data_IF_417831446668
#
_entry.id   IF_417831446668
#
_cell.length_a   1.000
_cell.length_b   1.000
_cell.length_c   1.000
_cell.angle_alpha   90.00
_cell.angle_beta   90.00
_cell.angle_gamma   90.00
#
_symmetry.space_group_name_H-M   'P 1'
#
loop_
_entity.id
_entity.type
_entity.pdbx_description
1 polymer ?
#
# COMPACT_ATOMS: atom_id res chain seq x y z
N UNK A 1 -13.87 -64.09 -22.91
CA UNK A 1 -14.01 -62.34 -22.61
C UNK A 1 -13.65 -61.29 -23.98
N UNK A 2 -14.51 -60.94 -24.45
CA UNK A 2 -14.59 -59.90 -25.62
C UNK A 2 -16.04 -59.28 -25.77
N UNK A 3 -16.49 -58.92 -24.99
CA UNK A 3 -17.95 -58.67 -24.98
C UNK A 3 -18.74 -57.26 -24.11
N UNK A 4 -17.28 -56.62 -23.02
CA UNK A 4 -18.10 -55.59 -22.74
C UNK A 4 -17.35 -54.31 -22.94
N UNK A 5 -16.55 -54.43 -23.72
CA UNK A 5 -16.08 -52.92 -24.16
C UNK A 5 -16.96 -52.28 -25.39
N UNK A 6 -17.82 -52.32 -25.41
CA UNK A 6 -18.88 -51.82 -26.41
C UNK A 6 -20.42 -50.89 -25.55
N UNK A 7 -20.26 -51.78 -24.66
CA UNK A 7 -21.36 -51.03 -23.50
C UNK A 7 -20.61 -49.74 -23.08
N UNK A 8 -19.11 -49.87 -22.55
CA UNK A 8 -18.38 -48.67 -21.87
C UNK A 8 -18.12 -47.52 -22.64
N UNK A 9 -17.97 -47.53 -23.95
CA UNK A 9 -18.02 -46.57 -24.93
C UNK A 9 -19.18 -45.75 -24.87
N UNK A 10 -20.51 -46.81 -25.15
CA UNK A 10 -21.66 -45.94 -25.62
C UNK A 10 -22.18 -44.80 -24.05
N UNK A 11 -21.86 -45.73 -23.26
CA UNK A 11 -22.12 -45.28 -21.81
C UNK A 11 -21.35 -43.55 -21.28
N UNK A 12 -20.09 -43.44 -22.31
CA UNK A 12 -19.17 -42.09 -22.31
C UNK A 12 -19.55 -41.36 -23.11
N UNK A 13 -20.31 -42.09 -24.00
CA UNK A 13 -20.35 -40.78 -25.13
C UNK A 13 -21.97 -40.28 -25.06
N UNK A 14 -22.70 -40.40 -23.93
CA UNK A 14 -23.88 -40.27 -22.97
C UNK A 14 -23.83 -38.86 -21.92
N UNK A 15 -22.67 -39.41 -21.40
CA UNK A 15 -22.52 -38.03 -20.33
C UNK A 15 -21.80 -36.99 -21.04
N UNK A 16 -20.96 -36.75 -21.98
CA UNK A 16 -20.81 -35.43 -23.04
C UNK A 16 -21.92 -34.44 -23.58
N UNK A 17 -23.13 -35.15 -23.54
CA UNK A 17 -24.09 -33.61 -23.70
C UNK A 17 -24.68 -32.80 -22.38
N UNK A 18 -23.01 -32.24 -22.47
CA UNK A 18 -23.14 -31.22 -21.38
C UNK A 18 -24.50 -29.88 -22.09
N UNK A 19 -24.90 -29.40 -20.92
CA UNK A 19 -26.31 -28.75 -21.12
C UNK A 19 -25.98 -27.52 -22.02
N UNK A 20 -26.06 -27.34 -23.08
CA UNK A 20 -25.84 -26.11 -24.02
C UNK A 20 -26.92 -25.23 -23.65
N UNK A 21 -26.76 -24.30 -22.78
CA UNK A 21 -27.87 -23.21 -22.32
C UNK A 21 -27.85 -22.50 -23.89
N UNK A 22 -28.89 -22.63 -24.34
CA UNK A 22 -29.47 -21.44 -25.07
C UNK A 22 -29.30 -20.27 -24.69
N UNK A 23 -28.46 -19.27 -25.45
CA UNK A 23 -28.04 -17.85 -24.91
C UNK A 23 -29.09 -17.34 -25.56
N UNK A 24 -29.85 -16.55 -24.60
CA UNK A 24 -31.00 -15.68 -25.43
C UNK A 24 -30.31 -14.33 -25.67
N UNK A 25 -31.05 -13.76 -26.54
CA UNK A 25 -30.78 -12.36 -26.94
C UNK A 25 -31.54 -11.28 -25.95
N UNK A 26 -31.23 -10.79 -24.89
CA UNK A 26 -31.76 -9.78 -24.24
C UNK A 26 -31.67 -8.23 -24.77
N UNK A 27 -32.40 -7.54 -25.07
CA UNK A 27 -32.12 -6.23 -25.25
C UNK A 27 -33.23 -5.29 -24.01
N UNK A 28 -32.81 -3.99 -24.30
CA UNK A 28 -33.14 -2.87 -23.19
C UNK A 28 -32.89 -1.85 -23.95
N UNK A 29 -33.28 -0.59 -22.49
CA UNK A 29 -32.95 0.90 -23.09
C UNK A 29 -32.39 1.01 -21.04
N UNK A 30 -31.37 2.11 -21.49
CA UNK A 30 -30.85 2.05 -19.94
C UNK A 30 -31.09 3.81 -20.04
N UNK A 31 -31.67 4.43 -19.09
CA UNK A 31 -32.18 5.78 -18.92
C UNK A 31 -31.83 6.38 -17.57
N UNK A 32 -30.93 7.54 -17.43
CA UNK A 32 -31.35 8.27 -16.22
C UNK A 32 -32.77 8.67 -15.46
N UNK A 33 -32.73 8.84 -14.52
CA UNK A 33 -33.48 9.23 -13.28
C UNK A 33 -34.88 10.05 -14.07
N UNK A 34 -34.36 10.39 -14.74
CA UNK A 34 -35.25 12.32 -16.20
C UNK A 34 -35.76 11.61 -17.21
N UNK A 35 -35.30 10.01 -17.34
CA UNK A 35 -35.95 9.65 -18.64
C UNK A 35 -35.27 9.49 -19.59
N UNK A 36 -33.79 10.56 -19.48
CA UNK A 36 -33.24 10.59 -20.81
C UNK A 36 -32.39 9.30 -21.33
N UNK A 37 -31.55 9.10 -22.46
CA UNK A 37 -31.28 7.98 -22.97
C UNK A 37 -29.92 7.97 -22.08
N UNK A 38 -28.96 6.86 -21.77
CA UNK A 38 -27.75 6.88 -21.71
C UNK A 38 -26.88 6.10 -22.58
N UNK A 39 -25.80 7.26 -23.43
CA UNK A 39 -25.19 6.87 -24.50
C UNK A 39 -23.65 6.59 -24.03
N UNK A 40 -23.61 5.10 -24.73
CA UNK A 40 -21.85 4.51 -24.05
C UNK A 40 -22.19 3.90 -22.77
N UNK A 41 -23.02 3.75 -22.06
CA UNK A 41 -23.69 2.80 -20.93
C UNK A 41 -22.56 1.05 -21.19
N UNK A 42 -22.10 0.89 -20.61
CA UNK A 42 -21.62 -0.27 -20.69
C UNK A 42 -22.53 -1.70 -20.05
N UNK A 43 -22.74 -2.85 -20.75
CA UNK A 43 -24.11 -3.50 -19.38
C UNK A 43 -22.86 -5.02 -20.22
N UNK A 44 -22.63 -5.80 -18.94
CA UNK A 44 -21.41 -6.87 -18.99
C UNK A 44 -22.34 -7.88 -18.27
N UNK A 45 -22.10 -8.81 -18.91
CA UNK A 45 -22.47 -10.37 -18.27
C UNK A 45 -21.70 -10.67 -16.78
N UNK A 46 -22.33 -11.01 -15.99
CA UNK A 46 -21.85 -11.12 -14.53
C UNK A 46 -20.82 -12.40 -14.84
N UNK A 47 -19.61 -12.39 -14.21
CA UNK A 47 -18.64 -13.22 -14.50
C UNK A 47 -18.35 -14.32 -15.98
N UNK A 48 -18.23 -12.87 -16.73
CA UNK A 48 -17.76 -13.49 -17.89
C UNK A 48 -17.21 -11.94 -18.67
N UNK A 49 -16.51 -12.19 -20.18
CA UNK A 49 -15.90 -11.07 -20.40
C UNK A 49 -16.98 -10.72 -21.87
N UNK A 50 -18.05 -11.22 -21.56
CA UNK A 50 -19.07 -10.85 -22.76
C UNK A 50 -19.60 -9.87 -22.39
N UNK A 51 -19.33 -8.25 -22.92
CA UNK A 51 -20.12 -6.91 -22.72
C UNK A 51 -20.54 -6.12 -24.30
N UNK A 52 -21.33 -5.25 -23.83
CA UNK A 52 -21.95 -4.22 -24.57
C UNK A 52 -22.14 -2.92 -24.08
N UNK A 53 -22.23 -1.62 -25.10
CA UNK A 53 -22.12 -0.32 -25.03
C UNK A 53 -23.69 -0.23 -25.45
N UNK A 54 -24.41 1.18 -24.95
CA UNK A 54 -25.51 1.62 -25.15
C UNK A 54 -25.35 2.56 -26.42
N UNK A 55 -26.19 2.88 -27.90
CA UNK A 55 -26.15 3.12 -28.78
C UNK A 55 -26.67 4.78 -28.16
N UNK A 56 -27.08 6.08 -29.64
CA UNK A 56 -27.13 6.82 -29.05
C UNK A 56 -28.78 7.31 -28.46
N UNK A 57 -29.58 6.34 -28.59
CA UNK A 57 -30.83 6.25 -28.11
C UNK A 57 -30.99 5.62 -26.44
N UNK A 58 -30.32 4.89 -26.09
CA UNK A 58 -29.62 4.38 -24.67
C UNK A 58 -30.10 3.20 -25.46
N UNK A 59 -29.95 2.57 -26.46
CA UNK A 59 -30.50 0.96 -26.47
C UNK A 59 -29.12 -0.38 -26.57
N UNK A 60 -29.65 -1.44 -26.11
CA UNK A 60 -28.05 -2.55 -25.73
C UNK A 60 -28.94 -3.60 -26.08
N UNK A 61 -28.20 -4.63 -26.82
CA UNK A 61 -28.25 -5.71 -27.05
C UNK A 61 -27.35 -6.76 -26.28
N UNK A 62 -27.60 -8.10 -25.78
CA UNK A 62 -26.76 -8.86 -25.63
C UNK A 62 -26.65 -10.10 -25.28
N UNK A 63 -26.20 -10.94 -25.54
CA UNK A 63 -26.38 -12.38 -25.25
C UNK A 63 -26.17 -12.71 -23.96
N UNK A 64 -27.43 -13.65 -23.32
CA UNK A 64 -27.32 -13.89 -21.68
C UNK A 64 -27.91 -15.51 -21.84
N UNK A 65 -27.33 -16.24 -21.18
CA UNK A 65 -27.79 -17.54 -20.39
C UNK A 65 -29.30 -16.93 -19.45
N UNK A 66 -30.28 -17.59 -19.33
CA UNK A 66 -31.42 -17.00 -18.73
C UNK A 66 -30.64 -17.56 -17.27
N UNK A 67 -31.14 -16.90 -15.55
CA UNK A 67 -30.93 -16.74 -15.02
C UNK A 67 -28.98 -16.17 -14.23
N UNK A 68 -28.38 -15.59 -15.48
CA UNK A 68 -27.54 -14.61 -15.34
C UNK A 68 -27.66 -13.65 -14.80
N UNK A 69 -26.92 -12.91 -14.39
CA UNK A 69 -27.29 -10.94 -14.00
C UNK A 69 -26.21 -10.27 -14.87
N UNK A 70 -27.07 -9.36 -15.37
CA UNK A 70 -26.32 -7.98 -16.69
C UNK A 70 -25.67 -7.18 -15.06
N UNK A 71 -24.72 -6.54 -15.36
CA UNK A 71 -24.30 -5.51 -14.74
C UNK A 71 -24.22 -4.15 -15.34
N UNK A 72 -24.62 -3.27 -14.89
CA UNK A 72 -25.16 -2.15 -15.73
C UNK A 72 -23.93 -0.96 -14.92
N UNK A 73 -23.31 -0.07 -15.77
CA UNK A 73 -22.20 0.71 -15.32
C UNK A 73 -22.46 1.65 -16.71
N UNK A 74 -21.76 3.11 -16.05
CA UNK A 74 -22.14 4.21 -16.22
C UNK A 74 -20.98 5.45 -15.51
N UNK A 75 -20.53 6.44 -16.34
CA UNK A 75 -19.52 7.13 -15.62
C UNK A 75 -20.45 8.16 -14.96
N UNK A 76 -20.33 8.15 -13.80
CA UNK A 76 -21.45 9.47 -12.29
C UNK A 76 -22.99 8.46 -12.12
N UNK A 77 -23.06 6.91 -12.85
CA UNK A 77 -24.16 6.37 -11.90
C UNK A 77 -23.65 5.26 -11.10
N UNK A 78 -24.75 5.42 -10.17
CA UNK A 78 -24.33 3.61 -8.97
C UNK A 78 -24.57 2.43 -10.20
N UNK A 79 -23.62 1.96 -10.05
CA UNK A 79 -23.60 0.24 -10.85
C UNK A 79 -24.62 -0.66 -10.45
N UNK A 80 -25.54 -1.11 -11.49
CA UNK A 80 -26.78 -1.38 -11.10
C UNK A 80 -26.38 -3.05 -11.48
N UNK A 81 -27.21 -4.71 -11.07
CA UNK A 81 -27.43 -5.64 -11.20
C UNK A 81 -28.14 -6.28 -11.12
N UNK A 82 -29.05 -6.84 -12.40
CA UNK A 82 -30.19 -7.15 -12.66
C UNK A 82 -30.26 -8.48 -13.02
N UNK A 83 -30.87 -9.78 -12.32
CA UNK A 83 -30.65 -10.85 -13.34
C UNK A 83 -32.01 -11.21 -14.26
N UNK A 84 -31.16 -11.67 -15.66
CA UNK A 84 -32.25 -12.18 -16.23
C UNK A 84 -32.53 -13.55 -16.45
N UNK A 85 -33.70 -13.27 -16.06
CA UNK A 85 -35.05 -14.59 -15.97
C UNK A 85 -35.54 -14.86 -17.31
N UNK A 86 -36.44 -15.26 -17.80
CA UNK A 86 -37.11 -15.34 -19.31
C UNK A 86 -37.42 -14.34 -20.02
N UNK A 87 -37.38 -13.05 -19.55
CA UNK A 87 -37.26 -11.94 -20.16
C UNK A 87 -36.25 -12.05 -21.36
N UNK A 88 -36.92 -11.22 -22.46
CA UNK A 88 -36.06 -10.68 -23.83
C UNK A 88 -35.82 -9.38 -23.58
N UNK A 89 -36.27 -8.55 -23.19
CA UNK A 89 -36.23 -7.04 -22.99
C UNK A 89 -36.29 -6.90 -21.48
N UNK A 90 -35.08 -6.15 -21.32
CA UNK A 90 -35.01 -5.18 -19.12
C UNK A 90 -34.08 -4.23 -19.65
N UNK A 91 -35.13 -3.46 -18.67
CA UNK A 91 -35.07 -1.45 -19.20
C UNK A 91 -34.49 -1.36 -17.99
N UNK A 92 -33.57 -0.60 -17.86
CA UNK A 92 -32.77 -0.11 -16.67
C UNK A 92 -32.92 1.03 -16.21
N UNK A 93 -33.22 1.54 -15.37
CA UNK A 93 -33.07 3.00 -14.84
C UNK A 93 -32.11 3.11 -14.01
N UNK A 94 -31.10 3.72 -14.36
CA UNK A 94 -29.72 4.14 -13.12
C UNK A 94 -29.96 5.50 -12.58
N UNK A 95 -29.32 5.11 -11.14
CA UNK A 95 -29.25 6.38 -10.55
C UNK A 95 -28.09 7.02 -10.55
N UNK A 96 -28.28 8.54 -10.45
CA UNK A 96 -27.09 8.95 -10.55
C UNK A 96 -26.59 8.66 -8.82
N UNK A 97 -24.78 8.50 -9.07
CA UNK A 97 -24.14 8.41 -7.56
C UNK A 97 -23.82 9.73 -7.49
N UNK A 98 -24.51 10.24 -6.55
CA UNK A 98 -24.54 11.50 -5.90
C UNK A 98 -23.39 11.50 -4.98
N UNK A 99 -22.82 10.35 -4.44
CA UNK A 99 -21.61 10.53 -3.84
C UNK A 99 -20.29 10.83 -4.18
N UNK A 100 -19.91 10.57 -5.70
CA UNK A 100 -18.79 10.81 -6.22
C UNK A 100 -19.21 12.61 -6.98
N UNK A 101 -20.42 12.87 -7.23
CA UNK A 101 -20.87 14.14 -7.22
C UNK A 101 -20.48 15.01 -6.09
N UNK A 102 -20.78 14.37 -5.07
CA UNK A 102 -20.54 15.44 -3.61
C UNK A 102 -19.16 15.03 -2.84
N UNK A 103 -18.14 14.08 -3.45
CA UNK A 103 -17.05 14.52 -3.01
C UNK A 103 -16.50 16.24 -2.90
N UNK A 104 -15.98 16.26 -1.45
CA UNK A 104 -15.45 17.80 -0.96
C UNK A 104 -14.36 17.69 -0.57
N UNK A 105 -13.88 18.62 -1.52
CA UNK A 105 -12.26 18.55 -0.97
C UNK A 105 -11.71 19.90 -0.06
N UNK A 106 -10.97 19.17 0.76
CA UNK A 106 -10.38 20.68 1.45
C UNK A 106 -9.21 21.38 0.73
N UNK A 107 -9.67 22.97 -0.02
CA UNK A 107 -8.56 23.52 -0.35
C UNK A 107 -8.50 25.12 0.22
N UNK A 108 -7.03 25.31 1.00
CA UNK A 108 -7.30 26.47 1.17
C UNK A 108 -7.66 26.74 2.84
N UNK A 109 -8.52 27.72 3.18
CA UNK A 109 -9.00 27.88 4.30
C UNK A 109 -10.70 27.59 3.91
N UNK A 110 -10.70 26.55 2.93
CA UNK A 110 -12.91 25.84 3.06
C UNK A 110 -12.80 24.69 1.75
N UNK A 111 -13.84 24.54 1.85
CA UNK A 111 -13.86 23.27 1.03
C UNK A 111 -15.08 23.60 -0.24
N UNK A 112 -14.27 23.27 -1.33
CA UNK A 112 -15.11 23.11 -2.52
C UNK A 112 -15.03 21.44 -3.09
N UNK A 113 -16.37 21.14 -3.98
CA UNK A 113 -16.69 20.14 -4.64
C UNK A 113 -15.41 19.82 -5.69
N UNK A 114 -15.04 18.38 -5.84
CA UNK A 114 -14.21 17.78 -6.38
C UNK A 114 -14.12 18.33 -7.81
N UNK A 115 -15.68 18.29 -8.01
CA UNK A 115 -15.99 18.44 -9.49
C UNK A 115 -15.73 20.06 -10.01
N UNK A 116 -15.42 21.15 -8.94
CA UNK A 116 -15.35 21.99 -9.67
C UNK A 116 -14.07 22.66 -9.13
N UNK A 117 -13.06 21.65 -9.21
CA UNK A 117 -11.79 22.38 -9.40
C UNK A 117 -11.10 21.96 -10.32
N UNK A 118 -10.41 22.93 -10.79
CA UNK A 118 -9.56 23.75 -12.04
C UNK A 118 -7.83 23.11 -11.79
N UNK A 119 -7.72 22.99 -10.86
CA UNK A 119 -5.97 22.52 -10.04
C UNK A 119 -5.85 21.30 -10.13
N UNK A 120 -4.91 20.89 -10.18
CA UNK A 120 -4.20 19.80 -10.18
C UNK A 120 -4.46 18.66 -8.39
N UNK A 121 -5.27 18.98 -8.15
CA UNK A 121 -5.57 18.55 -6.79
C UNK A 121 -6.16 17.11 -6.58
N UNK A 122 -5.19 15.97 -5.88
CA UNK A 122 -5.89 14.50 -5.53
C UNK A 122 -6.46 14.53 -4.24
N UNK A 123 -7.11 13.58 -3.93
CA UNK A 123 -7.86 13.64 -2.33
C UNK A 123 -7.82 12.24 -2.43
N UNK A 124 -7.68 11.95 -1.04
CA UNK A 124 -7.40 10.31 -0.58
C UNK A 124 -8.17 10.31 0.39
N UNK A 125 -9.43 9.34 0.75
CA UNK A 125 -10.18 9.52 2.06
C UNK A 125 -9.47 8.44 2.68
N UNK A 126 -10.05 8.25 4.15
CA UNK A 126 -9.51 7.44 5.41
C UNK A 126 -9.76 5.88 4.69
N UNK A 127 -10.59 5.63 4.27
CA UNK A 127 -10.56 4.31 3.87
C UNK A 127 -9.49 3.94 3.13
N UNK A 128 -9.25 4.72 2.43
CA UNK A 128 -7.65 3.87 1.43
C UNK A 128 -6.16 3.85 2.12
N UNK A 129 -6.42 4.57 3.48
CA UNK A 129 -4.99 4.45 4.02
C UNK A 129 -5.18 3.97 5.36
N UNK A 130 -6.52 3.61 6.49
CA UNK A 130 -6.33 3.00 7.53
C UNK A 130 -6.50 1.55 7.48
N UNK A 131 -6.53 0.88 6.36
CA UNK A 131 -6.17 -0.60 6.40
C UNK A 131 -4.83 -0.73 6.22
N UNK A 132 -3.93 0.09 5.70
CA UNK A 132 -2.72 -0.24 5.72
C UNK A 132 -1.63 -0.11 6.89
N UNK A 133 -0.93 -1.55 6.79
CA UNK A 133 -0.22 -1.39 8.23
C UNK A 133 1.01 -1.07 8.43
N UNK A 134 0.99 0.16 8.54
CA UNK A 134 2.13 1.50 8.39
C UNK A 134 2.46 1.95 9.86
N UNK A 135 2.80 2.47 10.26
CA UNK A 135 3.39 3.33 11.62
C UNK A 135 3.41 4.72 11.99
N UNK A 136 3.14 5.42 10.26
CA UNK A 136 2.49 6.80 10.35
C UNK A 136 1.95 6.96 9.13
N UNK A 137 1.90 8.13 8.75
CA UNK A 137 1.20 8.82 7.72
C UNK A 137 1.68 8.93 6.23
N UNK A 138 3.00 9.65 6.55
CA UNK A 138 3.75 9.44 5.18
C UNK A 138 4.14 8.22 4.43
N UNK A 139 4.24 7.13 5.50
CA UNK A 139 4.01 5.66 4.59
C UNK A 139 3.37 5.05 4.16
N UNK A 140 2.01 5.44 4.70
CA UNK A 140 0.10 5.10 4.42
C UNK A 140 0.68 5.68 2.93
N UNK A 141 0.63 7.03 2.29
CA UNK A 141 0.46 7.67 1.12
C UNK A 141 1.33 7.34 0.24
N UNK A 142 2.46 6.24 0.57
CA UNK A 142 3.30 5.80 -0.52
C UNK A 142 2.62 4.56 -1.53
N UNK A 143 2.75 5.53 -2.97
CA UNK A 143 1.96 5.16 -3.88
C UNK A 143 0.31 5.20 -3.92
N UNK A 144 -0.37 6.00 -2.99
CA UNK A 144 -1.65 6.22 -2.98
C UNK A 144 -1.66 7.39 -3.90
N UNK A 145 -0.79 8.29 -4.18
CA UNK A 145 -1.14 9.64 -5.20
C UNK A 145 -0.17 9.76 -6.18
N UNK A 146 -0.53 9.83 -7.25
CA UNK A 146 0.15 9.53 -8.59
C UNK A 146 0.90 10.65 -8.19
N UNK A 147 2.18 10.85 -9.07
CA UNK A 147 3.36 12.16 -8.56
C UNK A 147 3.65 12.16 -7.54
N UNK A 148 3.35 12.18 -6.29
CA UNK A 148 3.78 12.04 -4.69
C UNK A 148 4.81 10.87 -4.78
N UNK A 149 5.61 11.34 -4.45
CA UNK A 149 7.42 10.47 -4.16
C UNK A 149 7.48 10.33 -2.99
N UNK A 150 7.36 9.48 -1.85
CA UNK A 150 7.40 8.94 -0.69
C UNK A 150 8.84 8.01 -0.75
N UNK A 151 9.92 8.26 -0.11
CA UNK A 151 10.77 7.56 0.19
C UNK A 151 11.54 7.17 1.32
N UNK A 152 12.40 6.43 1.87
CA UNK A 152 12.78 6.34 3.11
C UNK A 152 14.21 5.68 3.21
N UNK A 153 15.61 6.56 3.03
CA UNK A 153 16.77 5.40 3.14
C UNK A 153 17.06 4.31 4.22
N UNK A 154 16.57 3.76 5.13
CA UNK A 154 16.83 2.55 5.14
C UNK A 154 15.48 1.87 5.94
N UNK A 155 16.00 0.94 6.52
CA UNK A 155 14.37 0.02 7.16
C UNK A 155 14.16 0.34 8.47
N UNK A 156 14.98 1.57 9.06
CA UNK A 156 14.63 1.67 11.00
C UNK A 156 13.30 1.79 11.08
N UNK A 157 12.81 1.27 12.26
CA UNK A 157 11.29 1.54 12.14
C UNK A 157 11.13 3.02 12.40
N UNK A 158 11.99 3.94 12.79
CA UNK A 158 11.36 5.11 13.28
C UNK A 158 12.16 6.14 12.17
N UNK A 159 12.22 5.75 10.88
CA UNK A 159 12.81 6.62 9.98
C UNK A 159 11.41 7.59 9.20
N UNK A 160 11.96 8.76 9.26
CA UNK A 160 11.08 9.85 8.90
C UNK A 160 11.00 9.56 7.28
N UNK A 161 10.30 10.08 6.09
CA UNK A 161 9.97 10.09 5.19
C UNK A 161 10.00 11.09 4.34
N UNK A 162 11.08 10.72 3.44
CA UNK A 162 11.50 11.94 2.67
C UNK A 162 10.57 12.01 1.20
N UNK A 163 9.44 13.12 1.21
CA UNK A 163 8.55 13.57 0.83
C UNK A 163 8.61 14.78 -0.71
N UNK A 164 8.38 14.22 -1.74
CA UNK A 164 8.43 14.73 -2.90
C UNK A 164 7.37 14.66 -4.04
N UNK A 165 6.81 16.05 -4.46
CA UNK A 165 5.62 16.27 -5.43
C UNK A 165 6.57 16.48 -6.89
N UNK A 166 6.23 15.94 -7.82
CA UNK A 166 6.28 15.96 -9.12
C UNK A 166 7.87 15.85 -9.53
N UNK A 167 8.54 14.96 -9.00
CA UNK A 167 10.09 15.02 -8.90
C UNK A 167 11.24 16.34 -8.09
N UNK A 168 12.44 16.10 -8.33
CA UNK A 168 13.21 17.09 -7.53
C UNK A 168 12.82 18.65 -8.25
N UNK A 169 12.43 19.17 -7.60
CA UNK A 169 12.31 20.85 -7.91
C UNK A 169 13.72 21.55 -7.25
N UNK A 170 14.96 21.16 -6.58
CA UNK A 170 15.76 22.00 -6.41
C UNK A 170 17.16 20.91 -6.23
N UNK A 171 18.23 21.94 -6.50
CA UNK A 171 19.54 21.12 -6.90
C UNK A 171 20.02 20.58 -5.40
N UNK A 172 19.93 21.43 -4.23
CA UNK A 172 20.19 21.36 -2.90
C UNK A 172 19.21 20.50 -2.10
N UNK A 173 17.85 19.70 -2.98
CA UNK A 173 17.40 18.32 -2.45
C UNK A 173 16.44 18.78 -1.10
N UNK A 174 16.26 20.11 -0.79
CA UNK A 174 15.42 20.72 0.54
C UNK A 174 14.00 20.82 -0.26
N UNK A 175 13.70 20.79 -1.76
CA UNK A 175 12.53 21.22 -1.83
C UNK A 175 11.41 19.83 -1.34
N UNK A 176 10.70 20.62 -0.20
CA UNK A 176 9.99 19.53 0.42
C UNK A 176 8.72 20.07 0.54
N UNK A 177 7.54 19.78 0.40
CA UNK A 177 6.17 20.32 0.40
C UNK A 177 5.81 20.55 1.56
N UNK A 178 5.20 21.42 1.74
CA UNK A 178 4.49 22.20 2.79
C UNK A 178 3.04 21.69 3.60
N UNK A 179 3.73 20.80 4.83
CA UNK A 179 2.44 19.94 5.35
C UNK A 179 1.98 20.58 6.60
N UNK A 180 0.70 20.81 6.16
CA UNK A 180 -0.38 21.81 7.02
C UNK A 180 -1.75 20.14 7.40
N UNK A 181 -1.94 20.59 9.16
CA UNK A 181 -2.64 19.54 9.67
C UNK A 181 -3.29 20.07 10.19
N UNK A 182 -4.77 20.33 9.97
CA UNK A 182 -5.83 20.92 10.04
C UNK A 182 -5.72 22.52 9.99
N UNK A 183 -4.55 23.18 9.42
CA UNK A 183 -4.25 24.30 8.71
C UNK A 183 -2.89 24.73 9.71
N UNK A 184 -2.47 23.86 10.70
CA UNK A 184 -1.22 24.44 10.98
C UNK A 184 -0.29 23.54 10.19
N UNK A 185 0.98 24.19 10.48
CA UNK A 185 2.29 23.44 9.82
C UNK A 185 2.55 22.50 10.56
N UNK A 186 2.89 20.83 10.22
CA UNK A 186 3.29 19.69 10.85
C UNK A 186 4.01 18.67 10.18
N UNK A 187 4.28 17.67 10.87
CA UNK A 187 5.00 16.24 10.29
C UNK A 187 4.00 14.95 10.10
N UNK A 188 3.74 14.38 8.68
CA UNK A 188 3.13 13.26 8.05
C UNK A 188 3.53 12.08 9.43
N UNK A 189 4.75 12.21 9.74
CA UNK A 189 5.11 10.82 10.14
C UNK A 189 5.12 11.21 11.99
N UNK A 190 4.68 12.24 12.15
CA UNK A 190 3.84 11.94 13.82
C UNK A 190 2.32 12.22 14.04
N UNK A 191 1.37 11.80 12.75
CA UNK A 191 0.13 11.65 12.76
C UNK A 191 -0.09 9.74 12.36
N UNK A 192 -1.41 9.35 13.71
CA UNK A 192 -1.94 8.18 13.11
C UNK A 192 -2.58 8.23 11.77
N UNK A 193 -2.25 7.36 11.02
CA UNK A 193 -3.40 7.54 9.87
C UNK A 193 -5.01 7.24 9.93
N UNK A 194 -5.11 6.57 11.41
CA UNK A 194 -6.55 6.27 11.47
C UNK A 194 -7.41 7.64 12.17
N UNK A 195 -6.14 8.33 12.10
CA UNK A 195 -7.40 9.75 12.76
C UNK A 195 -7.49 10.80 11.52
N UNK A 196 -7.46 10.56 10.33
CA UNK A 196 -7.18 11.31 9.47
C UNK A 196 -8.55 10.73 8.74
N UNK A 197 -8.81 12.15 8.31
CA UNK A 197 -10.34 12.22 8.05
C UNK A 197 -9.85 11.56 5.79
N UNK A 198 -9.33 12.95 5.40
CA UNK A 198 -9.52 12.97 4.47
C UNK A 198 -7.88 13.44 4.48
N UNK A 199 -7.03 13.60 2.84
CA UNK A 199 -5.61 14.25 2.74
C UNK A 199 -5.81 14.78 1.65
N UNK A 200 -5.48 15.76 1.34
CA UNK A 200 -5.94 16.52 -0.12
C UNK A 200 -4.37 16.80 -0.41
N UNK A 201 -3.75 16.67 -1.78
CA UNK A 201 -2.34 16.85 -2.40
C UNK A 201 -2.55 18.13 -3.37
N UNK A 202 -2.15 19.57 -3.56
CA UNK A 202 -2.29 20.13 -3.89
C UNK A 202 -0.98 20.23 -4.87
N UNK A 203 -0.88 19.58 -6.32
CA UNK A 203 0.57 19.63 -6.82
C UNK A 203 0.52 20.95 -7.83
N UNK A 204 0.06 21.60 -7.76
CA UNK A 204 0.35 23.32 -8.59
C UNK A 204 0.36 24.14 -7.86
N UNK A 205 0.94 25.30 -8.68
CA UNK A 205 1.07 26.67 -8.08
C UNK A 205 -0.16 26.92 -8.08
N UNK A 206 -1.67 27.26 -9.32
CA UNK A 206 -2.61 27.56 -8.54
C UNK A 206 -3.58 27.53 -7.51
N UNK A 207 -3.26 25.81 -7.80
CA UNK A 207 -4.17 25.32 -6.45
C UNK A 207 -3.20 25.69 -4.99
N UNK A 208 -1.80 26.11 -4.66
CA UNK A 208 -1.02 26.37 -3.77
C UNK A 208 -0.89 27.32 -3.85
N UNK A 209 -1.41 28.79 -4.57
CA UNK A 209 -1.29 30.20 -4.26
C UNK A 209 -1.03 30.85 -3.35
N UNK A 210 -2.26 30.41 -2.39
CA UNK A 210 -2.55 30.87 -1.57
C UNK A 210 -1.94 30.59 0.21
N UNK A 211 -0.84 29.81 -0.08
CA UNK A 211 -0.09 29.56 0.57
C UNK A 211 1.27 30.35 0.37
N UNK A 212 1.45 31.13 -0.53
CA UNK A 212 2.67 32.02 -0.64
C UNK A 212 3.88 30.89 -1.16
N UNK A 213 5.16 31.79 -1.40
CA UNK A 213 6.40 30.85 -1.80
C UNK A 213 6.49 29.69 -0.70
N UNK A 214 6.12 29.57 0.44
CA UNK A 214 6.38 27.99 1.47
C UNK A 214 5.88 27.16 0.05
N UNK A 215 5.01 27.21 -0.34
CA UNK A 215 4.07 26.17 -1.34
C UNK A 215 4.75 25.88 -2.51
N UNK A 216 5.80 26.24 -3.00
CA UNK A 216 6.59 26.03 -4.31
C UNK A 216 6.56 24.94 -4.77
N UNK A 217 6.82 23.67 -3.89
CA UNK A 217 7.22 22.51 -3.70
C UNK A 217 5.79 21.78 -3.85
N UNK A 218 4.71 22.56 -3.47
CA UNK A 218 2.57 21.95 -3.72
C UNK A 218 2.86 21.59 -1.62
N UNK A 219 1.62 21.28 -1.93
CA UNK A 219 0.94 21.12 -0.39
C UNK A 219 -0.20 19.99 -0.19
N UNK A 220 0.65 19.84 1.07
CA UNK A 220 -0.24 18.20 1.25
C UNK A 220 -1.08 18.80 2.86
N UNK A 221 -2.41 18.78 2.75
CA UNK A 221 -3.27 19.20 3.15
C UNK A 221 -3.96 17.71 4.20
N UNK A 222 -3.78 17.63 5.53
CA UNK A 222 -4.70 16.64 6.39
C UNK A 222 -5.91 17.02 7.06
N UNK A 223 -6.71 16.25 7.01
CA UNK A 223 -8.03 17.10 7.99
C UNK A 223 -7.86 15.65 8.73
N UNK A 224 -8.19 16.03 10.06
CA UNK A 224 -8.48 14.69 10.79
C UNK A 224 -9.60 14.95 11.39
N UNK A 225 -10.28 13.78 11.43
CA UNK A 225 -11.57 13.07 11.98
C UNK A 225 -12.33 14.27 13.14
N UNK A 226 -13.12 14.73 13.17
CA UNK A 226 -14.39 15.83 13.58
C UNK A 226 -15.17 14.51 14.71
N UNK A 227 -15.30 15.42 15.58
CA UNK A 227 -16.71 14.54 16.21
C UNK A 227 -18.32 14.26 15.66
N UNK A 228 -18.75 13.83 15.73
CA UNK A 228 -20.20 14.04 15.10
C UNK A 228 -21.08 13.68 16.06
N UNK A 229 -22.31 14.19 15.45
CA UNK A 229 -23.80 14.62 16.77
C UNK A 229 -24.20 12.91 16.56
N UNK A 230 -24.74 12.69 17.93
CA UNK A 230 -25.22 11.73 17.92
C UNK A 230 -24.68 10.70 19.56
N UNK A 231 -24.90 9.48 19.86
CA UNK A 231 -24.37 9.03 21.05
C UNK A 231 -22.89 8.81 20.99
N UNK A 232 -22.23 8.61 22.15
CA UNK A 232 -20.89 8.42 22.06
C UNK A 232 -20.71 6.92 21.63
N UNK A 233 -19.59 6.83 20.85
CA UNK A 233 -19.41 5.67 20.63
C UNK A 233 -17.84 5.44 20.63
N UNK A 234 -17.38 4.15 21.20
CA UNK A 234 -16.12 3.95 21.72
C UNK A 234 -15.92 2.69 20.04
N UNK A 235 -14.87 2.73 19.45
CA UNK A 235 -14.15 1.82 18.47
C UNK A 235 -12.66 1.66 19.04
N UNK A 236 -11.98 0.16 19.41
CA UNK A 236 -11.13 0.11 19.24
C UNK A 236 -10.45 -1.13 18.33
N UNK A 237 -9.25 -0.64 17.52
CA UNK A 237 -8.88 -1.61 16.91
C UNK A 237 -7.57 -2.34 17.49
N UNK A 238 -6.92 -3.44 17.25
CA UNK A 238 -6.01 -4.30 17.22
C UNK A 238 -5.84 -4.64 16.16
N UNK A 239 -4.60 -4.67 16.10
CA UNK A 239 -3.36 -5.03 14.93
C UNK A 239 -2.30 -5.66 15.22
N UNK A 240 -1.97 -6.69 14.88
CA UNK A 240 -0.93 -7.34 15.04
C UNK A 240 -0.29 -7.87 13.20
N UNK A 241 1.09 -7.57 12.98
CA UNK A 241 1.55 -7.97 11.82
C UNK A 241 3.20 -8.41 11.90
N UNK A 242 3.49 -9.60 11.17
CA UNK A 242 4.57 -9.17 11.07
C UNK A 242 5.25 -9.07 9.57
N UNK A 243 6.81 -8.34 9.37
CA UNK A 243 7.56 -7.89 8.38
C UNK A 243 8.24 -9.05 7.94
N UNK A 244 8.89 -9.52 7.12
CA UNK A 244 9.94 -10.28 6.44
C UNK A 244 10.51 -9.62 5.18
N UNK A 245 12.17 -9.98 4.91
CA UNK A 245 12.68 -9.30 3.82
C UNK A 245 11.39 -10.08 2.69
N UNK A 246 11.79 -9.72 2.01
CA UNK A 246 11.04 -10.22 0.51
C UNK A 246 11.98 -10.39 -0.55
N UNK A 247 13.56 -9.94 -0.35
CA UNK A 247 14.46 -10.42 -1.22
C UNK A 247 15.09 -11.90 -0.24
N UNK A 248 15.44 -12.58 -0.81
CA UNK A 248 16.59 -13.89 -0.24
C UNK A 248 18.01 -13.42 -0.80
N UNK A 249 18.38 -13.13 0.42
CA UNK A 249 19.88 -12.51 0.08
C UNK A 249 20.57 -14.15 -0.05
N UNK A 250 21.56 -14.26 -1.11
CA UNK A 250 21.63 -15.55 -1.48
C UNK A 250 23.70 -14.79 -1.03
N UNK A 251 24.22 -14.68 0.50
CA UNK A 251 25.53 -13.82 0.32
C UNK A 251 26.60 -15.53 0.70
N UNK A 252 27.29 -14.96 -0.19
CA UNK A 252 28.49 -15.79 -0.05
C UNK A 252 29.15 -16.05 1.40
N UNK A 253 28.90 -17.16 2.18
CA UNK A 253 29.25 -17.31 4.13
C UNK A 253 29.78 -18.19 3.68
N UNK A 254 30.97 -18.82 2.51
CA UNK A 254 32.34 -19.52 2.94
C UNK A 254 33.32 -18.70 2.85
N UNK A 255 34.56 -18.96 4.09
CA UNK A 255 35.40 -18.41 4.03
C UNK A 255 36.54 -18.06 3.35
N UNK A 256 36.05 -19.54 2.24
CA UNK A 256 37.03 -20.02 1.57
C UNK A 256 36.75 -18.99 0.25
N UNK A 257 35.32 -19.29 -0.20
CA UNK A 257 34.87 -18.81 -1.89
C UNK A 257 35.05 -16.83 -1.28
N UNK A 258 34.75 -16.77 -0.15
CA UNK A 258 35.25 -15.02 0.19
C UNK A 258 36.04 -14.58 -0.35
N UNK A 259 37.50 -15.12 0.35
CA UNK A 259 38.89 -15.01 0.48
C UNK A 259 39.22 -15.20 -0.95
N UNK A 260 38.89 -15.88 -1.53
CA UNK A 260 39.39 -16.50 -2.95
C UNK A 260 38.85 -15.21 -4.10
N UNK A 261 37.51 -14.79 -4.11
CA UNK A 261 36.86 -14.19 -4.94
C UNK A 261 37.10 -12.62 -4.70
N UNK A 262 37.58 -12.06 -3.33
CA UNK A 262 37.83 -10.23 -3.30
C UNK A 262 39.18 -10.61 -3.64
N UNK A 263 40.37 -11.65 -3.53
CA UNK A 263 41.62 -11.28 -3.73
C UNK A 263 41.68 -11.58 -5.47
N UNK A 264 40.86 -12.43 -6.23
CA UNK A 264 41.12 -12.14 -7.67
C UNK A 264 40.28 -10.83 -8.08
N UNK A 265 39.45 -10.47 -7.34
CA UNK A 265 38.68 -9.08 -8.15
C UNK A 265 40.41 -8.03 -7.94
N UNK A 266 40.47 -8.15 -6.74
CA UNK A 266 41.43 -6.91 -7.03
C UNK A 266 42.85 -7.62 -7.19
N UNK A 267 43.10 -8.63 -7.41
CA UNK A 267 44.29 -9.13 -8.38
C UNK A 267 44.02 -8.49 -9.95
N UNK A 268 42.87 -8.33 -10.36
CA UNK A 268 42.37 -8.84 -11.81
C UNK A 268 42.09 -6.65 -12.16
N UNK A 269 42.08 -5.79 -10.90
CA UNK A 269 42.07 -4.32 -10.61
C UNK A 269 42.68 -3.62 -10.77
N UNK A 270 43.54 -4.40 -9.77
CA UNK A 270 45.13 -3.59 -9.38
C UNK A 270 46.55 -4.12 -9.41
N UNK A 271 46.42 -5.41 -9.41
CA UNK A 271 47.13 -6.33 -9.24
C UNK A 271 47.87 -6.82 -8.06
N UNK A 272 46.97 -6.90 -7.22
CA UNK A 272 47.72 -7.14 -5.54
C UNK A 272 46.20 -7.55 -5.09
N UNK A 273 46.66 -9.28 -4.03
CA UNK A 273 45.41 -9.41 -3.28
C UNK A 273 44.89 -8.30 -1.91
N UNK A 274 43.75 -8.83 -1.75
CA UNK A 274 43.41 -8.01 -0.48
C UNK A 274 43.65 -8.73 0.65
N UNK A 275 43.60 -9.88 0.81
CA UNK A 275 44.07 -10.76 1.89
C UNK A 275 45.44 -11.21 1.91
N UNK A 276 46.01 -11.20 2.84
CA UNK A 276 47.30 -12.13 3.34
C UNK A 276 47.42 -13.82 3.52
N UNK A 277 46.79 -14.14 3.01
CA UNK A 277 46.27 -15.79 3.26
C UNK A 277 47.25 -16.23 2.22
N UNK A 278 48.26 -17.30 2.96
CA UNK A 278 49.21 -17.87 1.96
C UNK A 278 48.34 -18.99 1.43
N UNK A 279 48.78 -19.55 0.88
CA UNK A 279 48.54 -20.90 -0.13
C UNK A 279 48.12 -22.23 1.19
N UNK A 280 49.07 -22.41 1.97
CA UNK A 280 48.47 -22.90 3.27
C UNK A 280 47.21 -22.65 4.42
N UNK A 281 47.17 -21.25 4.01
CA UNK A 281 45.99 -20.80 4.63
C UNK A 281 44.25 -21.16 3.85
N UNK A 282 45.10 -20.85 2.21
CA UNK A 282 43.94 -21.39 1.70
C UNK A 282 43.31 -22.36 1.74
N UNK A 283 44.44 -23.86 1.71
CA UNK A 283 44.42 -25.37 1.97
C UNK A 283 43.02 -25.45 2.90
N UNK A 284 43.85 -24.64 4.09
CA UNK A 284 43.14 -24.97 5.80
C UNK A 284 41.38 -23.88 5.81
N UNK A 285 41.37 -23.16 5.27
CA UNK A 285 39.73 -22.98 4.46
C UNK A 285 39.45 -23.27 3.89
N UNK A 286 39.39 -24.06 2.56
CA UNK A 286 38.91 -25.03 2.04
C UNK A 286 38.49 -26.61 2.63
N UNK A 287 39.60 -26.83 3.98
CA UNK A 287 38.99 -27.74 4.64
C UNK A 287 37.97 -27.48 5.41
N UNK A 288 38.02 -26.10 5.90
CA UNK A 288 36.93 -26.04 6.30
C UNK A 288 35.71 -25.24 5.89
N UNK A 289 35.84 -25.32 4.10
CA UNK A 289 34.58 -24.26 3.53
C UNK A 289 33.30 -25.18 4.17
N UNK A 290 33.15 -26.02 4.92
CA UNK A 290 31.34 -26.34 4.86
C UNK A 290 31.46 -26.79 6.34
N UNK A 291 32.49 -26.50 7.38
CA UNK A 291 32.63 -26.85 8.73
C UNK A 291 32.36 -25.30 9.54
N UNK A 292 31.13 -25.27 10.44
CA UNK A 292 30.80 -24.20 11.23
C UNK A 292 30.94 -24.30 12.78
N UNK A 293 31.42 -25.18 12.79
CA UNK A 293 31.73 -25.55 14.18
C UNK A 293 33.17 -24.93 14.72
N UNK A 294 33.30 -24.16 15.61
CA UNK A 294 34.84 -23.93 16.35
C UNK A 294 34.90 -25.16 17.38
N UNK A 295 36.40 -25.57 16.99
CA UNK A 295 37.31 -26.08 17.54
C UNK A 295 38.36 -26.10 18.39
N UNK A 296 38.60 -26.09 20.06
CA UNK A 296 39.85 -25.64 20.44
C UNK A 296 41.14 -26.20 20.01
N UNK A 297 41.23 -27.05 18.95
CA UNK A 297 42.34 -27.78 18.38
C UNK A 297 42.00 -26.98 16.34
N UNK A 298 41.36 -26.69 16.71
CA UNK A 298 41.21 -26.13 15.23
C UNK A 298 40.04 -24.28 15.80
N UNK A 299 40.72 -23.70 16.28
CA UNK A 299 40.17 -22.05 16.42
C UNK A 299 39.53 -21.66 15.45
N UNK A 300 38.41 -20.84 15.27
CA UNK A 300 37.97 -19.87 14.30
C UNK A 300 39.65 -18.76 13.84
N UNK A 301 39.97 -18.45 14.77
CA UNK A 301 40.71 -17.20 14.49
C UNK A 301 42.38 -17.87 15.42
N UNK A 302 43.30 -17.47 14.46
CA UNK A 302 44.80 -17.78 15.35
C UNK A 302 45.80 -16.59 14.66
N UNK A 303 46.35 -16.04 15.63
CA UNK A 303 47.69 -15.14 15.61
C UNK A 303 48.96 -15.86 14.92
N UNK A 304 49.11 -15.22 13.74
CA UNK A 304 50.48 -15.53 12.76
C UNK A 304 51.00 -13.62 12.40
N UNK A 305 52.41 -14.16 12.63
CA UNK A 305 53.21 -13.38 12.40
C UNK A 305 53.44 -13.18 10.33
N UNK A 306 52.87 -12.33 10.35
CA UNK A 306 52.37 -11.64 9.07
C UNK A 306 53.37 -10.38 8.74
N UNK A 307 55.03 -10.75 7.79
CA UNK A 307 55.84 -9.79 7.19
C UNK A 307 56.55 -9.12 8.83
N UNK A 308 56.52 -9.77 10.08
CA UNK A 308 57.21 -8.95 10.89
C UNK A 308 56.40 -8.51 11.60
N UNK A 309 55.08 -8.72 11.38
CA UNK A 309 53.44 -7.89 12.68
C UNK A 309 52.46 -9.64 12.92
N UNK A 310 51.97 -9.69 14.13
CA UNK A 310 51.10 -10.38 14.72
C UNK A 310 49.81 -10.17 14.06
N UNK A 311 49.22 -11.05 13.46
CA UNK A 311 47.89 -10.38 12.48
C UNK A 311 47.17 -11.64 13.10
N UNK A 312 45.76 -11.89 13.51
CA UNK A 312 44.71 -12.16 13.60
C UNK A 312 44.46 -12.72 12.34
N UNK A 313 44.55 -14.05 11.98
CA UNK A 313 43.77 -15.01 10.65
C UNK A 313 42.78 -15.14 11.07
N UNK A 314 41.58 -15.38 10.14
CA UNK A 314 40.65 -15.77 10.30
C UNK A 314 40.10 -16.90 9.58
N UNK A 315 39.71 -17.91 9.92
CA UNK A 315 39.28 -19.44 8.89
C UNK A 315 37.93 -19.87 9.22
N UNK A 316 36.98 -19.39 10.07
CA UNK A 316 35.77 -19.35 10.35
C UNK A 316 34.93 -19.10 9.28
N UNK A 317 33.96 -20.09 9.32
CA UNK A 317 32.43 -20.13 8.20
C UNK A 317 31.61 -19.34 9.14
N UNK A 318 31.18 -17.99 9.24
CA UNK A 318 30.54 -17.30 10.01
C UNK A 318 29.37 -16.51 9.09
N UNK A 319 27.93 -16.72 9.15
CA UNK A 319 26.85 -16.30 8.60
C UNK A 319 26.74 -14.76 8.85
N UNK A 320 27.41 -13.95 8.95
CA UNK A 320 26.91 -12.46 9.57
C UNK A 320 26.06 -12.00 9.59
N UNK A 321 24.96 -12.08 8.81
CA UNK A 321 23.61 -11.53 7.96
C UNK A 321 22.57 -12.57 8.94
N UNK A 322 22.85 -13.62 9.00
CA UNK A 322 21.89 -14.80 10.16
C UNK A 322 21.93 -14.60 11.20
N UNK A 323 23.17 -14.45 11.68
CA UNK A 323 23.50 -13.72 13.26
C UNK A 323 23.19 -12.75 13.26
N UNK A 324 23.16 -11.61 12.64
CA UNK A 324 22.94 -10.02 13.18
C UNK A 324 21.36 -9.87 12.29
N UNK A 325 20.67 -9.95 11.69
CA UNK A 325 19.75 -9.49 10.66
C UNK A 325 18.23 -10.69 11.69
N UNK A 326 17.09 -9.89 11.84
CA UNK A 326 16.54 -10.94 11.94
C UNK A 326 15.15 -11.11 10.42
N UNK A 327 14.70 -12.10 10.05
CA UNK A 327 14.05 -12.53 9.12
C UNK A 327 11.99 -12.02 9.91
N UNK A 328 12.37 -11.59 11.01
CA UNK A 328 10.84 -11.27 11.40
C UNK A 328 11.05 -10.04 12.09
N UNK A 329 9.79 -9.43 11.90
CA UNK A 329 9.70 -8.43 12.99
C UNK A 329 8.43 -8.07 13.09
N UNK A 330 7.89 -8.26 14.22
CA UNK A 330 6.44 -7.84 14.93
C UNK A 330 6.31 -6.63 14.75
N UNK A 331 5.21 -6.39 14.74
CA UNK A 331 4.58 -4.60 14.90
C UNK A 331 3.21 -5.02 15.72
N UNK A 332 2.93 -4.35 16.61
CA UNK A 332 1.64 -3.99 17.14
C UNK A 332 1.07 -2.74 17.29
N UNK A 333 -0.33 -2.31 16.66
CA UNK A 333 -0.83 -1.26 17.11
C UNK A 333 -2.53 -1.48 17.28
N UNK A 334 -2.35 -0.49 18.56
CA UNK A 334 -3.27 -0.23 19.06
C UNK A 334 -4.08 0.76 19.21
N UNK A 335 -5.47 1.09 18.91
CA UNK A 335 -5.72 2.43 18.83
C UNK A 335 -7.70 2.70 19.22
N UNK A 336 -7.60 3.20 20.48
CA UNK A 336 -8.97 3.70 21.12
C UNK A 336 -9.44 4.70 20.83
N UNK A 337 -10.87 5.31 19.78
CA UNK A 337 -11.47 6.36 19.65
C UNK A 337 -12.59 6.13 20.56
N UNK A 338 -13.02 7.68 20.73
CA UNK A 338 -14.09 8.33 21.07
C UNK A 338 -15.04 8.88 20.53
N UNK A 339 -15.82 9.10 19.67
CA UNK A 339 -17.03 10.04 19.34
C UNK A 339 -18.24 10.09 19.35
N UNK A 340 -18.74 11.46 19.89
CA UNK A 340 -19.90 11.69 19.91
C UNK A 340 -20.24 13.37 19.98
N UNK A 341 -21.52 13.73 20.24
CA UNK A 341 -21.70 14.84 20.55
C UNK A 341 -23.18 15.30 20.38
N UNK A 342 -23.74 16.74 20.74
CA UNK A 342 -24.85 17.23 20.28
C UNK A 342 -24.75 18.53 19.03
N UNK A 343 -25.66 18.76 18.63
CA UNK A 343 -25.94 19.76 17.93
C UNK A 343 -24.66 21.28 18.22
N UNK A 344 -24.60 21.25 19.37
CA UNK A 344 -24.01 22.33 19.58
C UNK A 344 -22.23 22.22 19.99
N UNK A 345 -21.92 20.72 20.74
CA UNK A 345 -20.70 20.44 20.75
C UNK A 345 -20.57 18.85 20.45
N UNK A 346 -19.64 18.81 19.69
CA UNK A 346 -18.74 17.72 19.04
C UNK A 346 -17.34 17.39 19.61
N UNK A 347 -17.36 16.09 20.16
CA UNK A 347 -15.80 15.56 20.49
C UNK A 347 -15.36 14.39 19.65
N UNK A 348 -14.32 14.45 19.17
CA UNK A 348 -13.50 13.45 19.03
C UNK A 348 -12.37 12.87 19.86
N UNK A 349 -12.26 11.65 20.50
CA UNK A 349 -10.84 11.46 21.22
C UNK A 349 -10.18 10.13 20.92
N UNK A 350 -8.87 10.19 20.41
CA UNK A 350 -7.87 8.80 20.13
C UNK A 350 -7.04 8.71 21.00
N UNK A 351 -6.20 7.59 21.24
CA UNK A 351 -5.10 6.91 21.74
C UNK A 351 -4.57 5.93 21.28
N UNK A 352 -3.61 6.21 20.79
CA UNK A 352 -2.80 5.04 19.86
C UNK A 352 -1.55 4.73 20.59
N UNK A 353 -1.40 3.57 20.62
CA UNK A 353 0.49 2.59 20.94
C UNK A 353 0.86 1.75 19.93
N UNK A 354 1.68 2.46 19.29
CA UNK A 354 2.49 1.36 17.90
C UNK A 354 3.80 0.53 18.76
N UNK A 355 4.11 -0.47 18.22
CA UNK A 355 5.13 -0.87 18.42
C UNK A 355 6.39 -1.39 17.47
N UNK A 356 7.45 -1.06 17.14
CA UNK A 356 7.61 -2.32 15.50
C UNK A 356 8.85 -2.43 15.88
N UNK A 357 9.08 -3.53 16.02
CA UNK A 357 10.57 -4.60 16.38
C UNK A 357 11.47 -3.92 14.80
N UNK A 358 12.70 -3.73 15.27
CA UNK A 358 13.58 -3.78 14.06
C UNK A 358 14.07 -4.85 13.52
N UNK A 359 15.20 -4.86 12.66
CA UNK A 359 15.93 -5.93 11.87
C UNK A 359 16.88 -6.61 12.37
N UNK A 360 17.57 -5.98 13.74
CA UNK A 360 19.08 -6.71 14.83
C UNK A 360 18.70 -7.40 15.52
N UNK A 361 18.95 -8.96 15.52
CA UNK A 361 18.59 -9.83 16.52
C UNK A 361 19.57 -9.29 17.96
N UNK A 362 21.06 -8.79 17.54
CA UNK A 362 21.88 -8.59 19.13
C UNK A 362 21.31 -7.17 19.71
N UNK A 363 20.53 -6.67 19.73
CA UNK A 363 20.43 -5.26 20.12
C UNK A 363 18.90 -5.08 20.36
N UNK A 364 18.17 -4.56 20.87
CA UNK A 364 16.80 -4.31 20.99
C UNK A 364 16.45 -3.14 20.41
N UNK A 365 16.07 -2.76 18.92
CA UNK A 365 16.06 -2.07 17.95
C UNK A 365 14.69 -1.94 17.67
N UNK A 366 14.08 -1.21 18.63
CA UNK A 366 12.47 -1.28 19.04
C UNK A 366 12.06 -0.12 18.72
N UNK A 367 10.88 0.31 18.02
CA UNK A 367 10.89 1.50 17.97
C UNK A 367 9.08 1.26 18.86
N UNK A 368 8.71 2.55 19.80
CA UNK A 368 7.76 2.67 20.72
C UNK A 368 7.06 3.88 20.45
N UNK A 369 5.91 4.38 19.69
CA UNK A 369 4.97 5.59 19.88
C UNK A 369 4.02 5.47 20.90
N UNK A 370 3.45 6.70 21.44
CA UNK A 370 1.81 6.55 22.32
C UNK A 370 1.90 8.01 21.70
N UNK A 371 0.55 8.24 21.17
CA UNK A 371 -0.16 10.00 20.75
C UNK A 371 -1.48 9.71 21.48
N UNK A 372 -1.62 10.63 21.75
CA UNK A 372 -3.49 11.09 22.35
C UNK A 372 -3.65 11.90 21.57
N UNK A 373 -4.65 12.49 20.88
CA UNK A 373 -5.48 13.52 20.34
C UNK A 373 -6.79 13.86 20.63
N UNK A 374 -7.09 15.15 21.04
CA UNK A 374 -8.41 15.53 21.41
C UNK A 374 -9.02 16.26 20.67
N UNK A 375 -9.99 16.37 19.79
CA UNK A 375 -10.68 17.49 19.64
C UNK A 375 -12.11 17.84 19.41
N UNK A 376 -11.83 19.18 20.23
CA UNK A 376 -13.81 19.38 19.96
C UNK A 376 -14.10 20.52 19.40
N UNK A 377 -15.18 20.60 18.78
CA UNK A 377 -15.82 21.46 18.41
C UNK A 377 -17.42 21.87 18.76
N UNK A 378 -17.65 23.31 18.96
CA UNK A 378 -18.93 23.80 19.36
C UNK A 378 -19.31 25.01 18.88
N UNK A 379 -20.31 24.68 18.95
CA UNK A 379 -21.09 26.33 18.80
C UNK A 379 -21.00 27.15 20.22
N UNK A 380 -20.29 28.33 20.56
CA UNK A 380 -20.58 28.41 21.61
C UNK A 380 -21.66 29.92 21.72
N UNK A 381 -22.23 30.69 20.32
CA UNK A 381 -23.16 31.56 20.50
C UNK A 381 -23.15 31.39 18.93
N UNK A 382 -24.26 32.03 18.21
CA UNK A 382 -24.70 32.39 16.61
C UNK A 382 -23.67 32.98 15.88
N UNK A 383 -22.91 33.56 16.69
CA UNK A 383 -22.23 34.36 15.58
C UNK A 383 -20.07 34.00 16.11
N UNK A 384 -20.49 32.75 17.38
CA UNK A 384 -18.89 32.26 17.62
C UNK A 384 -19.04 31.22 17.28
N UNK A 385 -17.98 30.35 16.54
CA UNK A 385 -18.06 28.89 16.29
C UNK A 385 -16.61 28.36 16.83
#
# INVERSE_FOLDING_TARGET
MKRNKWLLSLSIGLLCCGSAYAQTTVKGKITSEGGEPLIGATVAVKNSTDGTVTDIDGNYSIKAAPGIALVFSYIGYLQESVKVNKQKTVNVQMTEDTKALNEVVVIGYGTQKKANLTGAVDAISSKEIEDRPVSNLGRALQGAVPNLNITYGSGKPNEGTNINIRGFGSINQDAKPLVLIDGVEGNLDNINPRDVESISVLKDASSAAIYGARASFGVILVTTKKGKDGTAKVSYNGRFSFSSSTVKTNFLTTGYDAARLVDEYLMSYNGTRYTKYTEEDFAELEARRYDKTENPERPWTVIKNVGGVDQYMHYANFDWYDYLISNSRPTWDNNLSITGGTQKLNYFVSANYHTEDGIYKQNTDRFETANIRARISGDIKDWFN
#
